data_IF_049983978071
#
_entry.id   IF_049983978071
#
_cell.length_a   1.000
_cell.length_b   1.000
_cell.length_c   1.000
_cell.angle_alpha   90.00
_cell.angle_beta   90.00
_cell.angle_gamma   90.00
#
_symmetry.space_group_name_H-M   'P 1'
#
loop_
_entity.id
_entity.type
_entity.pdbx_description
1 polymer ?
#
# COMPACT_ATOMS: atom_id res chain seq x y z
N UNK A 1 -3.07 10.60 60.20
CA UNK A 1 -2.49 11.70 60.22
C UNK A 1 -2.63 12.27 58.80
N UNK A 2 -3.13 13.71 58.83
CA UNK A 2 -3.32 14.49 57.70
C UNK A 2 -2.54 15.13 57.16
N UNK A 3 -2.28 15.63 56.16
CA UNK A 3 -1.30 16.82 54.73
C UNK A 3 -1.75 16.63 53.89
N UNK A 4 -2.97 16.70 53.05
CA UNK A 4 -3.02 18.09 52.35
C UNK A 4 -2.29 18.93 51.96
N UNK A 5 -2.53 19.81 50.11
CA UNK A 5 -1.77 20.49 49.87
C UNK A 5 -1.39 20.24 48.38
N UNK A 6 -2.83 21.17 47.76
CA UNK A 6 -2.66 22.60 47.06
C UNK A 6 -1.90 22.41 45.80
N UNK A 7 -2.43 22.24 44.86
CA UNK A 7 -3.72 23.44 43.85
C UNK A 7 -2.84 23.83 43.05
N UNK A 8 -2.65 23.92 41.58
CA UNK A 8 -2.76 24.80 40.39
C UNK A 8 -2.57 26.11 40.28
N UNK A 9 -2.06 26.76 39.25
CA UNK A 9 -2.63 27.18 38.58
C UNK A 9 -1.26 28.43 37.88
N UNK A 10 -1.85 28.89 36.86
CA UNK A 10 -1.44 29.72 35.83
C UNK A 10 -0.34 29.42 34.57
N UNK A 11 -0.50 28.97 33.25
CA UNK A 11 -0.76 29.90 32.57
C UNK A 11 0.13 31.51 31.68
N UNK A 12 1.18 30.81 31.10
CA UNK A 12 1.60 31.78 29.93
C UNK A 12 0.81 31.57 28.29
N UNK A 13 0.32 33.03 28.00
CA UNK A 13 0.43 33.12 26.58
C UNK A 13 0.95 33.85 26.20
N UNK A 14 1.81 32.76 24.95
CA UNK A 14 3.16 33.69 24.34
C UNK A 14 2.56 34.24 22.90
N UNK A 15 2.67 35.54 22.56
CA UNK A 15 2.24 36.05 21.19
C UNK A 15 2.49 35.61 20.63
N UNK A 16 1.63 35.38 19.40
CA UNK A 16 1.91 35.69 17.91
C UNK A 16 2.76 36.33 17.03
N UNK A 17 4.04 35.84 16.33
CA UNK A 17 4.41 36.67 15.52
C UNK A 17 4.44 36.08 14.19
N UNK A 18 3.36 37.00 13.38
CA UNK A 18 3.48 36.77 11.88
C UNK A 18 4.94 37.06 11.24
N UNK A 19 5.53 36.25 10.57
CA UNK A 19 6.82 36.58 10.10
C UNK A 19 6.66 36.69 8.42
N UNK A 20 6.34 37.90 7.85
CA UNK A 20 6.21 37.82 6.45
C UNK A 20 6.70 37.21 5.76
N UNK A 21 6.66 36.89 4.49
CA UNK A 21 6.96 35.76 3.73
C UNK A 21 7.30 36.90 2.34
N UNK A 22 8.65 37.48 2.66
CA UNK A 22 9.22 37.81 1.72
C UNK A 22 9.00 37.33 0.13
N UNK A 23 8.10 38.65 -0.72
CA UNK A 23 8.16 38.55 -2.00
C UNK A 23 9.40 38.67 -2.79
N UNK A 24 10.66 37.82 -3.15
CA UNK A 24 11.51 38.02 -4.50
C UNK A 24 10.90 38.41 -5.64
N UNK A 25 10.68 39.83 -6.06
CA UNK A 25 10.97 40.12 -7.19
C UNK A 25 11.52 39.75 -8.16
N UNK A 26 11.68 38.90 -8.78
CA UNK A 26 12.61 38.46 -10.17
C UNK A 26 12.46 39.97 -11.14
N UNK A 27 13.10 40.74 -10.90
CA UNK A 27 13.44 41.48 -12.03
C UNK A 27 14.22 41.07 -13.30
N UNK A 28 13.80 40.98 -15.16
CA UNK A 28 14.74 40.89 -15.47
C UNK A 28 14.07 39.72 -16.87
N UNK A 29 13.93 40.32 -17.84
CA UNK A 29 13.96 39.06 -18.79
C UNK A 29 13.02 39.40 -20.33
N UNK A 30 12.63 41.08 -20.43
CA UNK A 30 11.65 40.77 -21.54
C UNK A 30 12.68 39.88 -22.92
N UNK A 31 12.09 38.75 -22.88
CA UNK A 31 11.91 37.74 -24.43
C UNK A 31 10.49 37.16 -24.81
N UNK A 32 10.11 38.33 -25.66
CA UNK A 32 9.23 37.93 -26.24
C UNK A 32 9.17 36.97 -27.23
N UNK A 33 9.23 35.60 -27.42
CA UNK A 33 9.19 34.58 -27.92
C UNK A 33 7.38 34.28 -28.22
N UNK A 34 6.83 34.34 -28.88
CA UNK A 34 5.29 34.44 -29.68
C UNK A 34 5.56 32.60 -29.50
N UNK A 35 5.48 31.71 -28.57
CA UNK A 35 5.14 30.43 -28.79
C UNK A 35 3.94 30.50 -29.20
N UNK A 36 3.67 30.16 -30.99
CA UNK A 36 2.30 30.15 -31.44
C UNK A 36 1.99 28.27 -30.68
N UNK A 37 1.23 28.66 -29.64
CA UNK A 37 0.21 27.65 -29.28
C UNK A 37 -0.58 27.18 -30.18
N UNK A 38 0.00 26.04 -31.15
CA UNK A 38 -0.68 24.91 -32.01
C UNK A 38 -2.04 24.52 -31.22
N UNK A 39 -3.40 25.25 -30.56
CA UNK A 39 -3.76 24.53 -30.44
C UNK A 39 -4.65 23.62 -31.21
N UNK A 40 -4.39 22.76 -30.51
CA UNK A 40 -5.12 21.46 -31.79
C UNK A 40 -6.22 21.24 -31.90
N UNK A 41 -7.27 21.46 -33.31
CA UNK A 41 -8.57 21.63 -33.46
C UNK A 41 -9.18 20.67 -32.85
N UNK A 42 -10.10 20.79 -32.01
CA UNK A 42 -11.13 19.86 -31.79
C UNK A 42 -12.23 18.97 -32.48
N UNK A 43 -11.74 17.95 -32.27
CA UNK A 43 -12.52 16.98 -33.62
C UNK A 43 -13.83 17.46 -33.20
N UNK A 44 -14.58 17.13 -34.90
CA UNK A 44 -15.54 17.95 -35.16
C UNK A 44 -16.57 16.96 -34.82
N UNK A 45 -18.44 17.15 -34.41
CA UNK A 45 -18.78 15.74 -33.86
C UNK A 45 -19.01 14.26 -34.84
N UNK A 46 -18.57 15.03 -36.56
CA UNK A 46 -18.81 13.60 -37.39
C UNK A 46 -17.55 13.04 -37.29
N UNK A 47 -16.41 13.66 -37.13
CA UNK A 47 -15.33 12.77 -36.87
C UNK A 47 -15.40 11.56 -35.83
N UNK A 48 -15.97 12.29 -34.75
CA UNK A 48 -15.85 11.30 -33.65
C UNK A 48 -16.65 10.48 -34.03
N UNK A 49 -17.94 10.35 -34.49
CA UNK A 49 -19.06 9.27 -34.81
C UNK A 49 -18.35 8.30 -35.75
N UNK A 50 -17.17 8.95 -36.66
CA UNK A 50 -16.26 8.28 -37.83
C UNK A 50 -15.54 6.82 -36.83
N UNK A 51 -15.03 7.92 -36.05
CA UNK A 51 -13.81 6.72 -35.24
C UNK A 51 -15.00 5.75 -34.25
N UNK A 52 -16.03 5.98 -33.44
CA UNK A 52 -17.01 4.77 -32.95
C UNK A 52 -17.63 4.07 -34.21
N UNK A 53 -17.56 4.68 -35.36
CA UNK A 53 -18.49 3.43 -36.28
C UNK A 53 -17.72 2.25 -36.45
N UNK A 54 -18.07 0.55 -36.36
CA UNK A 54 -17.05 -0.49 -36.66
C UNK A 54 -16.73 -0.70 -37.97
N UNK A 55 -15.57 -0.11 -38.15
CA UNK A 55 -14.19 -0.38 -39.15
C UNK A 55 -14.68 -1.76 -40.15
N UNK A 56 -15.47 -2.77 -39.98
CA UNK A 56 -16.06 -3.40 -40.82
C UNK A 56 -17.44 -3.77 -40.83
N UNK A 57 -17.70 -3.69 -41.86
CA UNK A 57 -19.30 -3.53 -42.51
C UNK A 57 -20.05 -5.28 -42.25
N UNK A 58 -19.29 -6.16 -41.94
CA UNK A 58 -19.93 -7.15 -41.80
C UNK A 58 -19.90 -7.87 -39.98
N UNK A 59 -19.71 -6.56 -39.47
CA UNK A 59 -19.96 -6.77 -37.88
C UNK A 59 -21.25 -5.52 -38.05
N UNK A 60 -22.16 -4.71 -38.36
CA UNK A 60 -22.94 -4.34 -38.37
C UNK A 60 -24.16 -5.27 -38.43
N UNK A 61 -24.26 -6.29 -38.59
CA UNK A 61 -25.67 -7.15 -39.01
C UNK A 61 -25.64 -8.21 -37.84
N UNK A 62 -24.19 -8.51 -37.25
CA UNK A 62 -23.98 -9.08 -35.67
C UNK A 62 -24.72 -8.59 -34.39
N UNK A 63 -25.77 -8.59 -33.99
CA UNK A 63 -26.49 -8.44 -33.25
C UNK A 63 -25.79 -9.16 -31.93
N UNK A 64 -24.44 -9.19 -31.87
CA UNK A 64 -24.56 -10.56 -30.52
C UNK A 64 -25.65 -10.28 -29.22
N UNK A 65 -26.12 -11.17 -28.89
CA UNK A 65 -26.65 -10.94 -27.98
C UNK A 65 -25.48 -11.25 -26.68
N UNK A 66 -25.95 -10.69 -25.86
CA UNK A 66 -25.14 -10.68 -24.44
C UNK A 66 -25.46 -12.27 -24.25
N UNK A 67 -26.11 -13.10 -23.91
CA UNK A 67 -26.22 -14.34 -24.16
C UNK A 67 -25.37 -14.83 -24.77
N UNK A 68 -24.89 -14.38 -26.12
CA UNK A 68 -24.02 -15.49 -27.35
C UNK A 68 -22.77 -15.08 -27.02
N UNK A 69 -22.35 -14.20 -25.80
CA UNK A 69 -21.19 -14.29 -25.07
C UNK A 69 -20.51 -15.15 -24.27
N UNK A 70 -21.50 -16.58 -24.79
CA UNK A 70 -21.06 -17.81 -24.18
C UNK A 70 -19.11 -17.70 -23.69
N UNK A 71 -18.76 -17.34 -22.28
CA UNK A 71 -17.25 -17.32 -22.39
C UNK A 71 -16.88 -18.80 -22.83
N UNK A 72 -15.67 -18.87 -23.40
CA UNK A 72 -15.24 -20.71 -23.90
C UNK A 72 -15.18 -20.81 -22.27
N UNK A 73 -16.05 -21.90 -21.92
CA UNK A 73 -15.66 -22.87 -20.70
C UNK A 73 -14.84 -23.36 -21.22
N UNK A 74 -13.20 -22.83 -20.80
CA UNK A 74 -12.02 -23.78 -21.24
C UNK A 74 -12.02 -25.08 -20.39
N UNK A 75 -12.26 -26.26 -21.11
CA UNK A 75 -11.86 -27.55 -20.94
C UNK A 75 -11.17 -27.75 -19.92
N UNK A 76 -10.65 -28.15 -19.21
CA UNK A 76 -9.88 -28.73 -17.82
C UNK A 76 -8.62 -27.70 -17.50
N UNK A 77 -9.02 -26.75 -16.78
CA UNK A 77 -7.83 -26.00 -16.26
C UNK A 77 -7.02 -26.85 -15.56
N UNK A 78 -5.70 -26.57 -15.97
CA UNK A 78 -4.41 -27.48 -15.23
C UNK A 78 -4.98 -27.08 -13.45
N UNK A 79 -4.68 -27.95 -12.64
CA UNK A 79 -5.26 -28.30 -11.38
C UNK A 79 -4.10 -26.68 -10.81
N UNK A 80 -3.17 -26.70 -11.05
CA UNK A 80 -1.67 -25.51 -10.40
C UNK A 80 -2.50 -24.18 -10.89
N UNK A 81 -2.99 -23.86 -12.13
CA UNK A 81 -3.62 -22.64 -12.50
C UNK A 81 -4.78 -22.59 -12.13
N UNK A 82 -5.82 -23.66 -11.61
CA UNK A 82 -6.79 -23.88 -10.76
C UNK A 82 -6.29 -23.15 -9.40
N UNK A 83 -5.39 -23.55 -8.63
CA UNK A 83 -5.23 -23.71 -7.51
C UNK A 83 -5.11 -22.05 -7.75
N UNK A 84 -3.99 -21.50 -8.36
CA UNK A 84 -3.64 -19.65 -8.37
C UNK A 84 -4.43 -19.27 -8.55
N UNK A 85 -6.17 -19.40 -9.69
CA UNK A 85 -6.96 -19.08 -9.58
C UNK A 85 -7.58 -18.98 -8.46
N UNK A 86 -7.73 -19.61 -7.54
CA UNK A 86 -8.76 -20.16 -6.12
C UNK A 86 -8.01 -19.11 -4.84
N UNK A 87 -6.42 -19.28 -5.06
CA UNK A 87 -6.25 -18.34 -4.47
C UNK A 87 -6.08 -16.99 -4.62
N UNK A 88 -6.16 -16.17 -5.79
CA UNK A 88 -6.67 -15.27 -6.18
C UNK A 88 -8.11 -14.95 -5.69
N UNK A 89 -9.11 -15.58 -6.06
CA UNK A 89 -10.68 -15.70 -5.51
C UNK A 89 -10.71 -15.48 -3.64
N UNK A 90 -9.16 -15.86 -2.57
CA UNK A 90 -10.19 -15.52 -1.56
C UNK A 90 -9.71 -14.17 -1.07
N UNK A 91 -10.65 -13.94 0.09
CA UNK A 91 -10.97 -13.06 0.59
C UNK A 91 -9.83 -12.40 1.04
N UNK A 92 -10.30 -10.79 0.95
CA UNK A 92 -8.94 -9.70 1.34
C UNK A 92 -9.05 -10.01 2.98
N UNK A 93 -10.18 -10.67 3.81
CA UNK A 93 -9.64 -11.14 5.15
C UNK A 93 -8.67 -12.73 5.21
N UNK A 94 -8.82 -13.23 4.20
CA UNK A 94 -8.03 -14.49 4.39
C UNK A 94 -6.75 -14.45 4.05
N UNK A 95 -6.59 -13.24 3.41
CA UNK A 95 -4.96 -13.19 2.35
C UNK A 95 -4.43 -12.23 3.56
N UNK A 96 -4.82 -11.53 5.02
CA UNK A 96 -4.60 -10.31 6.01
C UNK A 96 -4.26 -11.18 7.27
N UNK A 97 -3.59 -10.51 8.22
CA UNK A 97 -3.61 -11.12 9.31
C UNK A 97 -4.81 -9.83 10.31
N UNK A 98 -5.61 -10.11 10.98
CA UNK A 98 -6.84 -10.06 11.36
C UNK A 98 -6.32 -9.22 12.70
N UNK A 99 -6.43 -8.06 13.28
CA UNK A 99 -6.14 -7.53 14.82
C UNK A 99 -7.15 -6.84 15.22
N UNK A 100 -7.49 -7.58 16.65
CA UNK A 100 -8.76 -7.19 17.27
C UNK A 100 -8.61 -6.32 18.52
N UNK A 101 -8.79 -5.32 18.62
CA UNK A 101 -9.08 -4.53 19.50
C UNK A 101 -10.42 -5.15 20.88
N UNK A 102 -10.63 -3.92 21.77
CA UNK A 102 -11.07 -3.98 22.97
C UNK A 102 -12.73 -3.52 21.57
N UNK A 103 -13.61 -3.12 20.83
CA UNK A 103 -14.46 -2.39 20.84
C UNK A 103 -14.29 -2.54 18.84
N UNK A 104 -12.97 -2.25 18.49
CA UNK A 104 -12.80 -2.02 17.01
C UNK A 104 -11.72 -3.41 16.61
N UNK A 105 -11.15 -3.56 15.47
CA UNK A 105 -10.88 -4.76 14.56
C UNK A 105 -10.26 -4.18 13.35
N UNK A 106 -8.91 -4.19 12.85
CA UNK A 106 -8.58 -3.58 11.48
C UNK A 106 -7.71 -4.59 10.96
N UNK A 107 -7.53 -5.18 9.57
CA UNK A 107 -6.90 -5.67 8.71
C UNK A 107 -4.91 -5.32 8.32
N UNK A 108 -4.44 -6.06 8.34
CA UNK A 108 -3.00 -6.00 8.35
C UNK A 108 -2.29 -6.75 7.26
N UNK A 109 -1.11 -6.68 6.05
CA UNK A 109 -0.85 -7.41 5.20
C UNK A 109 0.00 -8.33 5.99
N UNK A 110 -0.50 -9.76 5.75
CA UNK A 110 0.42 -10.93 6.18
C UNK A 110 1.97 -10.46 6.10
N UNK A 111 2.28 -10.77 7.12
CA UNK A 111 3.81 -10.66 7.74
C UNK A 111 3.98 -9.10 8.21
N UNK A 112 3.12 -8.24 8.47
CA UNK A 112 3.59 -7.26 8.99
C UNK A 112 3.20 -7.28 10.15
N UNK A 113 3.19 -8.35 11.33
CA UNK A 113 3.28 -8.57 12.34
C UNK A 113 4.33 -9.23 12.36
N UNK A 114 5.55 -8.48 13.55
CA UNK A 114 6.64 -8.68 13.70
C UNK A 114 7.26 -10.08 15.04
N UNK A 115 6.24 -9.33 15.77
CA UNK A 115 6.34 -9.94 17.46
C UNK A 115 4.66 -9.88 17.78
N UNK A 116 4.42 -11.25 18.45
CA UNK A 116 3.48 -11.38 19.29
C UNK A 116 3.55 -12.16 20.15
N UNK A 117 3.70 -11.28 21.75
CA UNK A 117 3.72 -11.44 23.00
C UNK A 117 2.40 -12.53 22.94
N UNK A 118 2.48 -13.32 24.21
CA UNK A 118 1.92 -14.52 24.50
C UNK A 118 0.21 -13.87 25.23
N UNK A 119 0.29 -12.79 24.94
CA UNK A 119 -0.63 -11.96 26.03
C UNK A 119 -1.58 -11.22 25.03
N UNK A 120 -1.17 -10.76 23.68
CA UNK A 120 -1.79 -10.52 22.64
C UNK A 120 -2.17 -11.63 21.47
N UNK A 121 -1.62 -13.11 21.44
CA UNK A 121 -2.23 -14.19 20.82
C UNK A 121 -3.35 -13.78 20.39
N UNK A 122 -4.53 -13.64 21.62
CA UNK A 122 -5.89 -13.69 21.29
C UNK A 122 -6.34 -12.60 20.64
N UNK A 123 -5.46 -11.40 20.47
CA UNK A 123 -6.08 -10.35 19.55
C UNK A 123 -5.77 -10.33 18.27
N UNK A 124 -4.90 -11.55 17.91
CA UNK A 124 -4.12 -11.66 16.65
C UNK A 124 -4.83 -13.04 15.64
N UNK A 125 -5.43 -12.38 14.97
CA UNK A 125 -6.33 -13.97 14.11
C UNK A 125 -7.37 -14.46 14.74
N UNK A 126 -8.21 -13.62 15.78
CA UNK A 126 -8.73 -14.10 16.17
C UNK A 126 -10.45 -13.27 16.27
N UNK A 127 -11.33 -14.27 16.42
CA UNK A 127 -12.65 -13.21 16.01
C UNK A 127 -13.15 -11.58 16.13
N UNK A 128 -13.27 -11.45 14.94
CA UNK A 128 -13.93 -10.25 14.25
C UNK A 128 -14.68 -9.35 15.40
N UNK A 129 -14.33 -8.90 16.38
CA UNK A 129 -15.12 -8.30 17.19
C UNK A 129 -15.38 -6.46 17.26
N UNK A 130 -16.49 -5.85 16.87
CA UNK A 130 -16.93 -4.80 16.59
C UNK A 130 -16.55 -4.09 15.44
N UNK A 131 -16.29 -3.02 15.10
CA UNK A 131 -16.41 -2.45 13.87
C UNK A 131 -14.98 -2.29 13.46
N UNK A 132 -14.77 -2.87 11.76
CA UNK A 132 -13.78 -2.34 11.07
C UNK A 132 -13.38 -0.98 10.95
N UNK A 133 -12.03 -0.62 11.24
CA UNK A 133 -11.33 0.69 11.42
C UNK A 133 -10.33 0.43 10.55
N UNK A 134 -10.02 1.76 9.93
CA UNK A 134 -8.35 2.39 9.96
C UNK A 134 -7.37 1.80 9.98
N UNK A 135 -6.03 1.70 9.68
CA UNK A 135 -5.00 1.44 10.64
C UNK A 135 -4.79 2.56 11.31
N UNK A 136 -4.99 4.15 10.99
CA UNK A 136 -4.98 5.12 11.66
C UNK A 136 -5.52 5.49 13.27
N UNK A 137 -6.39 4.87 12.83
CA UNK A 137 -7.62 4.98 13.69
C UNK A 137 -7.62 3.98 14.65
N UNK A 138 -7.20 2.55 14.25
CA UNK A 138 -6.87 1.45 15.19
C UNK A 138 -5.74 1.67 16.07
N UNK A 139 -4.40 2.34 15.78
CA UNK A 139 -2.97 2.52 16.46
C UNK A 139 -3.83 3.57 17.07
N UNK A 140 -4.50 4.86 16.96
CA UNK A 140 -4.64 5.88 17.55
C UNK A 140 -5.27 5.68 19.14
N UNK A 141 -6.17 4.26 18.85
CA UNK A 141 -6.73 3.75 20.29
C UNK A 141 -6.16 2.76 20.53
N UNK A 142 -5.42 1.96 20.27
CA UNK A 142 -4.38 1.03 20.72
C UNK A 142 -2.79 0.97 21.19
N UNK A 143 -2.46 2.51 20.77
CA UNK A 143 -1.35 3.01 21.10
C UNK A 143 -0.21 1.79 22.20
N UNK A 144 -1.08 2.03 23.39
CA UNK A 144 -0.80 1.42 24.54
C UNK A 144 0.27 0.14 24.91
N UNK A 145 -0.27 -0.79 23.84
CA UNK A 145 -0.17 -1.85 23.48
C UNK A 145 0.69 -2.67 22.43
N UNK A 146 0.77 -1.40 21.27
CA UNK A 146 1.26 -1.69 20.29
C UNK A 146 2.37 -0.69 19.74
N UNK A 147 3.50 -1.27 19.30
CA UNK A 147 4.84 -0.87 18.93
C UNK A 147 4.91 -0.68 17.61
N UNK A 148 5.24 0.51 17.15
CA UNK A 148 5.48 1.01 15.29
C UNK A 148 6.95 0.35 15.06
N UNK A 149 6.73 -0.40 14.40
CA UNK A 149 8.77 -0.33 13.89
C UNK A 149 8.66 0.21 12.58
N UNK A 150 9.44 1.25 12.30
CA UNK A 150 9.95 1.93 10.55
C UNK A 150 11.02 1.15 10.08
N UNK A 151 10.39 0.13 9.04
CA UNK A 151 11.46 -0.37 8.17
C UNK A 151 10.85 0.35 6.67
N UNK A 152 12.44 -0.24 6.35
CA UNK A 152 12.85 0.73 4.80
C UNK A 152 12.52 -0.54 3.82
N UNK A 153 12.11 0.30 2.58
CA UNK A 153 11.50 -0.56 1.66
C UNK A 153 12.16 -2.06 1.23
N UNK A 154 13.86 -1.91 1.81
CA UNK A 154 14.73 -2.81 1.60
C UNK A 154 14.62 -3.85 2.34
N UNK A 155 14.29 -3.43 3.69
CA UNK A 155 14.07 -4.46 4.69
C UNK A 155 12.58 -5.16 4.42
N UNK A 156 12.13 -4.18 4.18
CA UNK A 156 10.58 -5.20 3.73
C UNK A 156 10.77 -6.11 2.94
N UNK A 157 11.55 -6.00 2.03
CA UNK A 157 11.70 -6.88 0.46
C UNK A 157 12.80 -7.78 0.64
N UNK A 158 13.47 -7.87 1.87
CA UNK A 158 14.26 -8.66 2.34
C UNK A 158 15.56 -9.03 1.53
N UNK A 159 16.16 -7.36 1.37
CA UNK A 159 17.58 -6.73 1.04
C UNK A 159 18.60 -6.80 1.74
N UNK A 160 17.63 -5.85 2.84
CA UNK A 160 18.79 -5.77 3.62
C UNK A 160 17.56 -6.11 5.23
N UNK A 161 17.84 -7.51 5.21
CA UNK A 161 17.12 -8.41 6.93
C UNK A 161 17.29 -7.96 7.53
N UNK A 162 16.29 -8.13 8.42
CA UNK A 162 16.76 -7.66 9.71
C UNK A 162 17.47 -8.57 10.86
N UNK A 163 17.87 -7.69 11.55
CA UNK A 163 18.96 -8.83 12.21
C UNK A 163 18.13 -9.98 13.52
N UNK A 164 18.70 -10.74 13.80
CA UNK A 164 17.86 -11.76 14.55
C UNK A 164 18.00 -11.30 16.26
N UNK A 165 19.65 -10.33 16.51
CA UNK A 165 19.79 -10.03 17.57
C UNK A 165 18.97 -8.61 17.79
N UNK A 166 18.67 -7.92 16.72
CA UNK A 166 17.37 -6.71 16.89
C UNK A 166 16.05 -7.64 16.74
N UNK A 167 15.29 -7.97 16.25
CA UNK A 167 14.01 -9.15 16.31
C UNK A 167 14.06 -9.29 18.00
N UNK A 168 15.32 -10.27 18.31
CA UNK A 168 15.56 -10.60 20.30
C UNK A 168 15.36 -9.50 20.86
N UNK A 169 16.12 -8.15 20.14
CA UNK A 169 15.68 -6.75 21.81
C UNK A 169 14.31 -6.92 21.62
N UNK A 170 13.30 -6.93 20.78
CA UNK A 170 12.54 -6.37 20.75
C UNK A 170 11.16 -7.42 21.37
N UNK A 171 11.79 -8.68 21.57
CA UNK A 171 10.97 -9.10 22.19
C UNK A 171 10.80 -8.71 23.54
N UNK A 172 11.81 -8.15 24.47
CA UNK A 172 11.59 -7.86 25.91
C UNK A 172 10.46 -6.44 25.67
N UNK A 173 10.55 -6.15 25.21
CA UNK A 173 9.54 -5.42 25.15
C UNK A 173 7.98 -5.15 25.29
N UNK A 174 7.63 -6.63 24.87
CA UNK A 174 6.28 -7.26 25.44
C UNK A 174 5.09 -7.16 24.76
N UNK A 175 5.75 -5.84 24.15
CA UNK A 175 4.26 -4.71 23.08
C UNK A 175 4.32 -5.84 21.63
N UNK A 176 2.84 -5.49 21.33
CA UNK A 176 2.89 -6.01 19.77
C UNK A 176 3.66 -5.36 18.69
N UNK A 177 4.47 -6.17 18.09
CA UNK A 177 5.71 -4.95 17.07
C UNK A 177 4.71 -5.41 15.52
N UNK A 178 4.63 -3.75 14.83
CA UNK A 178 4.11 -3.80 13.46
C UNK A 178 5.04 -2.97 12.70
N UNK A 179 5.57 -3.47 11.36
CA UNK A 179 5.84 -3.26 10.58
C UNK A 179 5.41 -1.81 10.39
N UNK A 180 6.05 -1.01 9.74
CA UNK A 180 5.14 0.22 9.17
C UNK A 180 6.49 0.81 8.22
N UNK A 181 5.93 1.29 6.90
CA UNK A 181 6.47 1.98 5.95
C UNK A 181 5.77 3.37 5.51
N UNK A 182 6.33 4.60 5.59
CA UNK A 182 5.72 6.08 5.27
C UNK A 182 4.70 5.72 5.73
N UNK A 183 3.95 5.46 7.39
CA UNK A 183 2.56 5.58 8.23
C UNK A 183 2.06 4.49 7.88
N UNK A 184 2.13 3.14 7.05
CA UNK A 184 1.19 2.06 6.66
C UNK A 184 1.62 1.11 7.36
N UNK A 185 1.18 0.13 7.63
CA UNK A 185 1.77 -1.37 7.51
C UNK A 185 2.14 -1.77 6.90
N UNK A 186 3.36 -2.57 6.39
CA UNK A 186 4.06 -3.36 5.43
C UNK A 186 4.39 -4.47 5.86
N UNK A 187 4.20 -5.52 5.17
CA UNK A 187 4.71 -7.13 4.78
C UNK A 187 6.05 -6.75 5.06
N UNK A 188 6.79 -7.56 5.95
CA UNK A 188 8.20 -7.56 5.93
C UNK A 188 8.78 -9.07 5.06
N UNK A 189 9.28 -9.44 4.66
CA UNK A 189 10.17 -10.65 4.57
C UNK A 189 11.15 -11.00 5.60
N UNK A 190 11.19 -11.96 5.90
CA UNK A 190 12.24 -12.41 7.18
C UNK A 190 13.03 -13.46 6.56
N UNK A 191 14.40 -13.65 6.97
CA UNK A 191 15.39 -14.18 6.34
C UNK A 191 15.21 -15.68 6.57
N UNK A 192 15.28 -16.32 5.85
CA UNK A 192 14.93 -17.83 5.32
C UNK A 192 16.30 -18.57 6.03
N UNK A 193 16.25 -19.16 7.39
CA UNK A 193 17.95 -20.00 7.65
C UNK A 193 18.78 -20.78 6.56
N UNK A 194 19.33 -19.87 5.72
CA UNK A 194 20.48 -20.03 4.85
C UNK A 194 19.97 -20.17 3.50
N UNK A 195 19.27 -18.92 2.96
CA UNK A 195 18.90 -17.96 2.12
C UNK A 195 19.40 -17.08 2.01
N UNK A 196 20.82 -17.02 1.15
CA UNK A 196 21.92 -15.77 0.79
C UNK A 196 20.62 -14.69 0.09
N UNK A 197 20.52 -13.26 0.47
CA UNK A 197 20.20 -12.58 0.02
C UNK A 197 20.08 -12.53 -1.50
N UNK A 198 18.69 -12.59 -2.53
CA UNK A 198 18.50 -12.51 -3.54
C UNK A 198 19.30 -11.08 -4.26
N UNK A 199 20.53 -11.72 -4.62
CA UNK A 199 21.22 -10.56 -5.14
C UNK A 199 20.05 -10.41 -6.67
N UNK A 200 19.74 -9.23 -6.79
CA UNK A 200 18.94 -9.01 -7.85
C UNK A 200 20.24 -9.00 -9.21
N UNK A 201 19.35 -9.63 -9.66
CA UNK A 201 19.83 -10.09 -11.66
C UNK A 201 20.37 -8.72 -11.57
N UNK A 202 21.64 -7.98 -12.05
CA UNK A 202 21.99 -6.93 -12.31
C UNK A 202 20.95 -6.67 -13.34
N UNK A 203 20.84 -5.03 -13.33
CA UNK A 203 20.11 -4.88 -14.32
C UNK A 203 20.14 -4.78 -15.41
N UNK A 204 19.68 -5.61 -16.60
CA UNK A 204 20.65 -5.94 -17.60
C UNK A 204 20.53 -4.31 -18.43
N UNK A 205 21.47 -4.41 -18.97
CA UNK A 205 22.01 -3.12 -19.58
C UNK A 205 21.16 -2.87 -20.60
N UNK A 206 20.61 -2.00 -21.36
CA UNK A 206 19.81 -2.28 -22.22
C UNK A 206 20.35 -2.63 -23.69
N UNK A 207 21.75 -2.85 -23.82
CA UNK A 207 22.61 -2.95 -24.92
C UNK A 207 22.81 -4.79 -25.21
N UNK A 208 22.30 -5.62 -23.59
CA UNK A 208 21.99 -7.27 -23.78
C UNK A 208 20.42 -7.08 -23.83
N UNK A 209 19.52 -7.04 -23.94
CA UNK A 209 18.41 -6.99 -23.83
C UNK A 209 17.82 -6.96 -25.78
N UNK A 210 18.12 -8.44 -25.65
CA UNK A 210 17.79 -9.11 -26.76
C UNK A 210 16.09 -9.18 -26.93
N UNK A 211 15.76 -7.99 -27.81
CA UNK A 211 14.10 -8.42 -28.20
C UNK A 211 13.50 -9.84 -28.77
N UNK A 212 12.98 -10.25 -27.61
CA UNK A 212 11.78 -12.02 -28.62
C UNK A 212 11.67 -11.82 -29.39
N UNK A 213 12.21 -12.82 -30.51
CA UNK A 213 12.07 -12.96 -31.72
C UNK A 213 10.95 -12.96 -32.51
N UNK A 214 9.59 -12.11 -32.74
CA UNK A 214 8.75 -12.28 -32.88
C UNK A 214 8.40 -13.90 -34.36
N UNK A 215 8.15 -14.76 -33.71
CA UNK A 215 7.42 -15.81 -34.34
C UNK A 215 6.30 -15.61 -35.14
#
# INVERSE_FOLDING_TARGET
MKTAGIALLFIALGLSTLGAVEAVRLSGGAAKAEEHVKVRPRMTHEQITRLQSPRDPNLKQRKVRLADIEQPRTGKVDSEVSSQLAKRRESLVARSTVVSGASCWTILPRGSVLLTPSRFKIRVNNERRGKLVTWTDFYAKNASWIRLLPVTLDQATGRSPLTDEYLSSLKRTGLLVVAVCEGGPISVRFPEKGQESLSLARPVKAAEWKAPSRR
#
